data_IF_842025509429
#
_entry.id   IF_842025509429
#
_cell.length_a   1.000
_cell.length_b   1.000
_cell.length_c   1.000
_cell.angle_alpha   90.00
_cell.angle_beta   90.00
_cell.angle_gamma   90.00
#
_symmetry.space_group_name_H-M   'P 1'
#
loop_
_entity.id
_entity.type
_entity.pdbx_description
1 polymer ?
#
# COMPACT_ATOMS: atom_id res chain seq x y z
N UNK A 1 -1.62 -2.84 -9.63
CA UNK A 1 -1.29 -2.67 -8.35
C UNK A 1 -0.42 -1.51 -8.12
N UNK A 2 -0.98 -0.42 -7.19
CA UNK A 2 -0.48 0.57 -6.48
C UNK A 2 -0.12 0.92 -5.14
N UNK A 3 1.06 1.14 -4.50
CA UNK A 3 1.19 1.39 -3.05
C UNK A 3 1.48 2.68 -2.80
N UNK A 4 0.79 2.96 -1.75
CA UNK A 4 0.58 4.32 -1.22
C UNK A 4 1.14 4.75 -0.04
N UNK A 5 2.82 5.19 0.33
CA UNK A 5 3.63 5.07 1.29
C UNK A 5 3.92 6.34 1.86
N UNK A 6 4.96 6.15 2.21
CA UNK A 6 5.71 7.38 2.82
C UNK A 6 6.92 7.06 3.46
N UNK A 7 7.72 7.79 3.72
CA UNK A 7 9.28 8.25 4.40
C UNK A 7 9.48 7.59 5.62
N UNK A 8 10.47 6.14 5.76
CA UNK A 8 10.32 5.71 7.09
C UNK A 8 9.38 5.05 7.34
N UNK A 9 9.01 4.25 6.57
CA UNK A 9 7.79 3.42 6.69
C UNK A 9 8.06 1.80 6.71
N UNK A 10 8.46 1.26 7.61
CA UNK A 10 9.11 -0.22 7.91
C UNK A 10 7.85 -1.11 7.17
N UNK A 11 6.69 -1.21 7.37
CA UNK A 11 5.49 -1.61 6.79
C UNK A 11 5.53 -1.20 5.40
N UNK A 12 5.57 -0.46 4.82
CA UNK A 12 6.04 -0.24 3.34
C UNK A 12 7.06 -0.87 3.15
N UNK A 13 8.20 -0.83 3.67
CA UNK A 13 9.36 -1.71 2.95
C UNK A 13 8.89 -3.26 3.29
N UNK A 14 8.33 -4.32 4.04
CA UNK A 14 8.25 -4.95 3.89
C UNK A 14 7.51 -5.31 3.33
N UNK A 15 6.21 -4.86 2.59
CA UNK A 15 5.53 -5.07 1.84
C UNK A 15 5.56 -4.93 0.66
N UNK A 16 6.97 -3.99 0.30
CA UNK A 16 7.61 -3.99 -1.50
C UNK A 16 8.23 -5.33 -1.35
N UNK A 17 8.83 -5.84 -0.04
CA UNK A 17 10.08 -7.11 -0.57
C UNK A 17 8.62 -8.31 -0.83
N UNK A 18 7.64 -8.30 0.40
CA UNK A 18 6.46 -9.53 -0.10
C UNK A 18 6.35 -9.58 -1.35
N UNK A 19 5.96 -8.30 -2.27
CA UNK A 19 5.72 -8.60 -3.58
C UNK A 19 6.92 -8.62 -4.56
N UNK A 20 7.66 -8.35 -4.37
CA UNK A 20 9.46 -8.27 -5.01
C UNK A 20 9.37 -9.77 -5.05
N UNK A 21 9.61 -10.84 -3.90
CA UNK A 21 9.47 -12.36 -3.48
C UNK A 21 8.32 -12.99 -4.42
N UNK A 22 7.00 -12.23 -4.36
CA UNK A 22 6.21 -13.15 -5.26
C UNK A 22 6.30 -12.94 -6.59
N UNK A 23 7.22 -11.70 -7.59
CA UNK A 23 6.96 -11.76 -8.66
C UNK A 23 5.79 -10.57 -9.12
N UNK A 24 5.18 -10.11 -8.18
CA UNK A 24 4.32 -8.96 -8.45
C UNK A 24 4.90 -7.71 -8.43
N UNK A 25 4.24 -7.18 -9.62
CA UNK A 25 4.62 -5.78 -10.25
C UNK A 25 3.45 -4.91 -9.82
N UNK A 26 4.54 -3.73 -9.53
CA UNK A 26 3.42 -2.84 -8.64
C UNK A 26 4.12 -1.09 -9.04
N UNK A 27 3.26 -0.30 -8.83
CA UNK A 27 4.02 0.55 -8.68
C UNK A 27 3.71 1.77 -7.28
N UNK A 28 4.95 2.24 -6.78
CA UNK A 28 4.83 2.53 -5.14
C UNK A 28 5.01 4.27 -5.20
N UNK A 29 4.29 4.94 -4.27
CA UNK A 29 3.92 6.51 -4.75
C UNK A 29 4.29 6.91 -3.19
N UNK A 30 5.70 7.12 -2.91
CA UNK A 30 6.23 7.70 -2.23
C UNK A 30 5.40 9.01 -1.66
N UNK A 31 4.22 9.36 -0.86
CA UNK A 31 3.87 10.79 -0.79
C UNK A 31 3.08 11.26 0.41
N UNK A 32 3.49 11.88 1.29
CA UNK A 32 2.35 11.63 2.37
C UNK A 32 1.20 12.18 2.14
N UNK A 33 1.05 13.59 1.73
CA UNK A 33 0.00 13.93 0.78
C UNK A 33 -1.35 12.90 0.30
N UNK A 34 -0.92 12.28 -0.69
CA UNK A 34 -1.55 11.40 -1.53
C UNK A 34 -2.30 10.23 -0.64
N UNK A 35 -1.30 9.44 0.02
CA UNK A 35 -1.18 8.99 0.71
C UNK A 35 -2.33 8.98 2.38
N UNK A 36 -2.32 10.24 2.89
CA UNK A 36 -3.54 10.45 4.07
C UNK A 36 -4.98 11.09 3.03
N UNK A 37 -5.00 11.35 1.89
CA UNK A 37 -6.12 11.55 1.26
C UNK A 37 -6.49 10.45 0.60
N UNK A 38 -5.98 8.90 0.05
CA UNK A 38 -6.42 8.00 -0.24
C UNK A 38 -6.59 7.52 1.09
N UNK A 39 -6.29 7.20 1.86
CA UNK A 39 -6.46 6.56 3.72
C UNK A 39 -7.79 7.41 3.98
N UNK A 40 -7.85 8.56 3.87
CA UNK A 40 -8.96 9.08 4.89
C UNK A 40 -9.97 9.08 3.50
N UNK A 41 -10.51 8.72 2.75
CA UNK A 41 -11.07 8.41 1.65
C UNK A 41 -11.64 7.25 1.85
N UNK A 42 -10.98 6.25 2.36
CA UNK A 42 -10.94 4.79 2.23
C UNK A 42 -11.27 4.46 3.95
N UNK A 43 -11.21 5.19 5.15
CA UNK A 43 -11.33 4.96 6.36
C UNK A 43 -10.12 3.75 6.96
N UNK A 44 -8.95 4.14 5.59
CA UNK A 44 -7.83 3.33 6.39
C UNK A 44 -7.06 3.88 7.06
N UNK A 45 -6.52 3.15 8.52
CA UNK A 45 -6.07 4.50 9.53
C UNK A 45 -4.62 4.02 9.30
N UNK A 46 -3.78 3.53 8.59
CA UNK A 46 -2.53 2.83 8.72
C UNK A 46 -1.77 2.61 7.16
N UNK A 47 -0.87 2.94 7.39
CA UNK A 47 0.51 2.64 5.99
C UNK A 47 0.90 1.58 5.96
N UNK A 48 0.67 0.94 5.21
CA UNK A 48 0.83 1.14 3.31
C UNK A 48 -0.85 1.23 3.24
N UNK A 49 -1.19 1.92 2.49
CA UNK A 49 -2.18 1.44 1.33
C UNK A 49 -2.43 0.85 0.08
N UNK A 50 -2.97 -0.06 0.13
CA UNK A 50 -2.45 -0.39 -1.73
C UNK A 50 -3.74 -0.32 -2.32
N UNK A 51 -3.48 -0.25 -3.72
CA UNK A 51 -5.01 -0.52 -4.94
C UNK A 51 -4.58 -1.67 -5.88
N UNK A 52 -5.72 -2.38 -5.60
CA UNK A 52 -5.71 -3.30 -6.59
C UNK A 52 -7.18 -3.57 -7.39
N UNK A 53 -7.15 -3.27 -8.35
CA UNK A 53 -7.98 -2.76 -9.50
C UNK A 53 -9.47 -2.09 -8.94
N UNK A 54 -9.29 -1.44 -8.45
CA UNK A 54 -10.27 -0.27 -8.27
C UNK A 54 -10.26 -0.16 -6.78
N UNK A 55 -9.89 -1.15 -5.68
CA UNK A 55 -10.81 -1.49 -4.18
C UNK A 55 -9.07 -0.96 -3.67
N UNK A 56 -9.30 -0.57 -2.57
CA UNK A 56 -8.38 -0.11 -1.80
C UNK A 56 -8.20 -0.62 -0.21
N UNK A 57 -6.95 -1.07 -0.34
CA UNK A 57 -6.64 -2.53 1.14
C UNK A 57 -5.58 -1.80 1.95
N UNK A 58 -5.66 -1.93 3.18
CA UNK A 58 -5.04 -1.63 4.13
C UNK A 58 -3.80 -2.88 3.77
N UNK A 59 -2.24 -2.68 4.52
CA UNK A 59 -1.59 -4.13 4.02
C UNK A 59 -2.17 -5.51 4.06
N UNK A 60 -2.75 -5.53 6.07
CA UNK A 60 -3.01 -6.79 6.08
C UNK A 60 -3.87 -7.25 5.42
N UNK A 61 -4.64 -6.72 4.77
CA UNK A 61 -5.98 -7.08 3.94
C UNK A 61 -5.97 -7.56 2.73
N UNK A 62 -4.60 -7.00 2.34
CA UNK A 62 -4.20 -6.92 1.34
C UNK A 62 -3.70 -8.29 1.23
N UNK A 63 -2.79 -8.34 1.64
CA UNK A 63 -2.07 -10.09 1.90
C UNK A 63 -2.43 -10.76 1.57
N UNK A 64 -4.33 -10.75 2.51
CA UNK A 64 -5.16 -11.96 2.35
C UNK A 64 -5.39 -12.14 1.16
N UNK A 65 -5.50 -10.81 0.22
CA UNK A 65 -6.16 -11.09 -0.74
C UNK A 65 -5.13 -11.59 -2.33
N UNK A 66 -3.61 -11.78 -1.94
CA UNK A 66 -2.92 -12.32 -2.85
C UNK A 66 -2.56 -13.62 -2.36
#
# INVERSE_FOLDING_TARGET
IKIFGKEGCSKCESLKKTLDNKGIKYEYIQDLKTLMTVASKNRIMSAPVVEKDGEYYPMERFLEVI
#
